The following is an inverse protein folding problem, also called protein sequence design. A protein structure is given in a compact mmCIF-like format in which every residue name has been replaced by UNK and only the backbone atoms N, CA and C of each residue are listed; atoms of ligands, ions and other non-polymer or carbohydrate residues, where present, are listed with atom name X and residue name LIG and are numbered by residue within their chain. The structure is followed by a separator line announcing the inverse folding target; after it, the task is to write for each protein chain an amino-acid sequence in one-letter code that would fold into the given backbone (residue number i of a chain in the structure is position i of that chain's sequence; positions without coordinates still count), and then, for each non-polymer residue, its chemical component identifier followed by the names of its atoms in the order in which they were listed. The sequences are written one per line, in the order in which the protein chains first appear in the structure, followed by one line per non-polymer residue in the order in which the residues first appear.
data_IF_836028806413
#
_entry.id   IF_836028806413
#
_cell.length_a   1.000
_cell.length_b   1.000
_cell.length_c   1.000
_cell.angle_alpha   90.00
_cell.angle_beta   90.00
_cell.angle_gamma   90.00
#
_symmetry.space_group_name_H-M   'P 1'
#
loop_
_entity.id
_entity.type
_entity.pdbx_description
1 polymer ?
#
# COMPACT_ATOMS: atom_id res chain seq x y z
N UNK A 1 -5.43 5.47 -14.89
CA UNK A 1 -5.55 5.64 -13.51
C UNK A 1 -6.46 4.72 -13.01
N UNK A 2 -4.83 3.55 -12.19
CA UNK A 2 -5.24 2.61 -11.20
C UNK A 2 -5.48 2.87 -10.09
N UNK A 3 -6.61 2.66 -8.99
CA UNK A 3 -7.44 3.39 -8.12
C UNK A 3 -7.25 2.18 -6.65
N UNK A 4 -7.05 2.01 -5.69
CA UNK A 4 -6.59 1.50 -4.46
C UNK A 4 -7.54 2.38 -3.84
N UNK A 5 -8.69 1.46 -3.40
CA UNK A 5 -9.69 1.53 -2.35
C UNK A 5 -9.31 0.40 -0.69
N UNK A 6 -9.01 1.11 0.26
CA UNK A 6 -9.07 0.92 1.64
C UNK A 6 -9.68 1.17 2.41
N UNK A 7 -9.44 0.58 3.99
CA UNK A 7 -10.44 0.91 4.96
C UNK A 7 -9.64 2.33 5.73
N UNK A 8 -8.67 2.46 5.56
CA UNK A 8 -7.98 4.19 6.22
C UNK A 8 -6.69 3.47 7.54
N UNK A 9 -7.04 1.79 7.25
CA UNK A 9 -6.69 1.74 8.28
C UNK A 9 -5.09 1.33 8.16
N UNK A 10 -4.33 1.44 9.02
CA UNK A 10 -2.56 0.79 9.08
C UNK A 10 -2.09 -0.08 8.41
N UNK A 11 -3.15 -1.57 8.73
CA UNK A 11 -2.96 -2.58 8.32
C UNK A 11 -3.10 -2.67 6.52
N UNK A 12 -4.40 -1.77 6.39
CA UNK A 12 -5.52 -2.00 4.97
C UNK A 12 -3.69 -0.93 3.55
N UNK A 13 -3.60 -0.14 4.37
CA UNK A 13 -2.49 0.19 3.72
C UNK A 13 -1.09 -0.61 3.66
N UNK A 14 -0.51 -1.30 4.42
CA UNK A 14 0.12 -2.23 4.32
C UNK A 14 -0.29 -3.69 3.27
N UNK A 15 -1.44 -3.63 3.65
CA UNK A 15 -2.64 -4.63 2.72
C UNK A 15 -2.04 -4.16 1.22
N UNK A 16 -2.67 -2.87 0.87
CA UNK A 16 -2.55 -2.30 -0.52
C UNK A 16 -0.91 -2.22 -1.01
N UNK A 17 -0.46 -2.00 -0.20
CA UNK A 17 1.12 -1.98 -0.65
C UNK A 17 2.07 -3.38 -1.05
N UNK A 18 1.56 -4.44 -0.48
CA UNK A 18 1.25 -5.69 -0.65
C UNK A 18 1.27 -6.01 -1.82
N UNK A 19 -0.34 -5.91 -2.05
CA UNK A 19 -0.82 -6.00 -3.47
C UNK A 19 -0.35 -5.82 -4.75
N UNK A 20 -0.08 -3.68 -4.60
CA UNK A 20 0.27 -3.31 -5.38
C UNK A 20 1.68 -4.00 -6.03
N UNK A 21 2.65 -4.35 -5.48
CA UNK A 21 3.99 -5.47 -5.22
C UNK A 21 3.57 -6.30 -5.90
N UNK A 22 2.84 -7.33 -5.53
CA UNK A 22 2.10 -8.63 -6.37
C UNK A 22 1.60 -8.76 -7.50
N UNK A 23 0.89 -7.50 -7.35
CA UNK A 23 0.37 -7.07 -9.27
C UNK A 23 1.18 -6.65 -9.70
N UNK A 24 2.31 -6.33 -9.78
CA UNK A 24 3.08 -5.57 -10.22
C UNK A 24 2.83 -4.09 -10.64
N UNK A 25 1.70 -3.64 -10.41
CA UNK A 25 0.89 -2.28 -10.57
C UNK A 25 0.72 -1.16 -9.42
N UNK A 26 1.29 -0.01 -9.71
CA UNK A 26 1.03 0.67 -8.43
C UNK A 26 -0.04 1.74 -8.71
N UNK A 27 -0.78 1.87 -7.21
CA UNK A 27 -1.99 2.67 -7.93
C UNK A 27 -1.70 4.49 -8.04
N UNK A 28 -2.12 4.80 -8.81
CA UNK A 28 -2.04 6.11 -9.02
C UNK A 28 -2.83 6.94 -8.18
N UNK A 29 -3.96 6.51 -7.26
CA UNK A 29 -4.93 6.85 -6.28
C UNK A 29 -4.64 6.13 -5.16
N UNK A 30 -4.82 6.39 -3.59
CA UNK A 30 -4.95 5.93 -2.59
C UNK A 30 -6.53 6.78 -2.41
N UNK A 31 -7.59 5.99 -1.93
CA UNK A 31 -8.86 5.97 -1.75
C UNK A 31 -9.11 5.49 -0.33
N UNK A 32 -10.64 6.06 0.58
CA UNK A 32 -10.87 5.40 1.51
C UNK A 32 -12.16 4.53 0.89
N UNK A 33 -12.66 3.57 1.31
CA UNK A 33 -13.63 2.51 0.49
C UNK A 33 -15.27 3.27 1.00
N UNK A 34 -14.95 4.33 2.13
CA UNK A 34 -16.09 4.51 2.71
C UNK A 34 -16.73 6.49 2.70
N UNK A 35 -15.33 7.52 2.24
CA UNK A 35 -15.23 8.65 2.24
C UNK A 35 -14.82 9.50 1.45
N UNK A 36 -14.33 8.17 0.06
CA UNK A 36 -14.38 10.02 -1.09
C UNK A 36 -14.84 9.19 -2.31
N UNK A 37 -15.60 10.06 -3.13
CA UNK A 37 -16.27 9.31 -4.50
C UNK A 37 -15.14 9.29 -5.44
N UNK A 38 -15.42 7.85 -6.11
CA UNK A 38 -14.38 7.71 -7.07
C UNK A 38 -14.18 8.72 -8.25
N UNK A 39 -13.07 8.83 -8.63
CA UNK A 39 -13.11 10.11 -10.06
C UNK A 39 -13.80 9.66 -11.17
N UNK A 40 -14.48 10.18 -12.06
CA UNK A 40 -15.45 10.07 -12.72
C UNK A 40 -14.84 9.22 -14.28
N UNK A 41 -13.15 9.64 -14.38
CA UNK A 41 -12.30 8.68 -15.06
C UNK A 41 -11.41 8.06 -14.36
N UNK A 42 -11.41 6.54 -14.70
CA UNK A 42 -10.32 5.17 -13.86
C UNK A 42 -10.53 4.41 -14.49
N UNK A 43 -8.94 3.95 -14.98
CA UNK A 43 -9.16 2.63 -15.80
C UNK A 43 -9.67 1.54 -14.99
N UNK A 44 -9.08 1.37 -13.40
CA UNK A 44 -9.26 0.30 -12.85
C UNK A 44 -9.31 0.56 -11.28
N UNK A 45 -10.25 -0.03 -10.38
CA UNK A 45 -10.57 0.65 -9.47
C UNK A 45 -10.50 -0.87 -8.45
N UNK A 46 -9.23 -1.30 -7.64
CA UNK A 46 -8.56 -2.41 -6.97
C UNK A 46 -9.30 -1.81 -5.39
N UNK A 47 -10.38 -3.28 -4.62
CA UNK A 47 -10.38 -3.01 -3.39
C UNK A 47 -9.41 -3.95 -2.67
N UNK A 48 -9.13 -3.23 -1.97
CA UNK A 48 -8.03 -4.01 -1.00
C UNK A 48 -8.96 -4.45 0.57
N UNK A 49 -8.56 -5.68 0.70
CA UNK A 49 -9.39 -6.02 1.68
C UNK A 49 -7.90 -6.37 2.96
N UNK A 50 -8.12 -5.53 3.83
CA UNK A 50 -6.80 -5.56 4.77
C UNK A 50 -7.06 -7.29 5.68
N UNK A 51 -5.26 -7.32 5.09
CA UNK A 51 -5.25 -8.84 5.32
C UNK A 51 -3.92 -8.88 6.54
N UNK A 52 -3.96 -8.73 8.13
CA UNK A 52 -3.41 -9.58 9.00
C UNK A 52 -2.11 -10.22 8.49
N UNK A 53 -2.21 -11.23 7.55
CA UNK A 53 -0.76 -12.05 7.45
C UNK A 53 0.23 -11.09 6.20
N UNK A 54 -0.83 -10.55 5.05
CA UNK A 54 0.30 -9.48 4.60
C UNK A 54 0.78 -8.45 5.12
N UNK A 55 0.15 -7.33 5.88
CA UNK A 55 0.41 -6.46 7.05
C UNK A 55 1.79 -6.49 7.67
N UNK A 56 0.99 -8.33 8.13
CA UNK A 56 2.80 -8.08 9.39
C UNK A 56 3.57 -8.28 8.27
N UNK A 57 3.79 -9.27 7.60
CA UNK A 57 5.25 -9.70 6.42
C UNK A 57 5.62 -8.20 5.93
N UNK A 58 4.88 -7.43 5.59
CA UNK A 58 5.21 -5.81 5.14
C UNK A 58 5.98 -5.22 6.33
N UNK A 59 5.44 -5.33 7.33
CA UNK A 59 5.55 -4.88 8.70
C UNK A 59 6.94 -5.32 9.53
N UNK A 60 6.94 -6.77 9.05
CA UNK A 60 8.71 -7.14 9.47
C UNK A 60 9.40 -6.94 8.87
N UNK A 61 9.35 -6.80 7.38
CA UNK A 61 10.23 -6.62 6.37
C UNK A 61 10.95 -4.76 6.75
N UNK A 62 9.80 -4.14 6.77
CA UNK A 62 10.10 -2.55 7.32
C UNK A 62 10.83 -2.77 8.72
N UNK A 63 10.55 -3.65 9.35
CA UNK A 63 11.17 -3.32 10.99
C UNK A 63 12.85 -4.28 10.88
N UNK A 64 13.00 -5.09 9.71
CA UNK A 64 14.50 -5.22 9.80
C UNK A 64 15.21 -4.40 8.51
N UNK A 65 14.61 -3.60 8.11
CA UNK A 65 15.51 -2.26 7.70
C UNK A 65 15.34 -1.14 9.12
N UNK A 66 16.24 -0.99 9.39
CA UNK A 66 16.01 0.57 10.39
C UNK A 66 15.54 1.59 9.60
N UNK A 67 14.11 1.24 9.16
CA UNK A 67 13.43 2.94 8.62
C UNK A 67 12.74 3.51 9.72
N UNK A 68 12.99 4.23 9.82
CA UNK A 68 11.74 5.85 10.98
C UNK A 68 10.80 5.51 10.01
N UNK A 69 9.49 5.45 10.99
CA UNK A 69 8.08 5.54 11.24
C UNK A 69 8.09 6.73 10.06
N UNK A 70 8.28 8.33 10.36
CA UNK A 70 8.31 9.10 9.98
C UNK A 70 9.20 9.44 8.33
N UNK A 71 9.80 8.92 8.03
CA UNK A 71 10.57 8.65 6.58
C UNK A 71 9.12 7.94 5.68
N UNK A 72 8.68 6.83 6.10
CA UNK A 72 7.66 6.10 5.63
C UNK A 72 6.64 6.90 5.50
N UNK A 73 5.85 7.41 6.44
CA UNK A 73 4.62 8.10 6.37
C UNK A 73 4.86 9.36 5.31
N UNK A 74 6.07 10.02 4.59
CA UNK A 74 6.02 11.21 3.92
C UNK A 74 6.56 10.34 2.72
N UNK A 75 6.72 9.00 2.61
CA UNK A 75 7.78 8.43 1.07
C UNK A 75 7.05 7.09 1.31
N UNK A 76 6.05 6.31 1.44
CA UNK A 76 5.81 5.18 1.73
C UNK A 76 6.09 4.57 0.33
N UNK A 77 5.59 5.01 -0.84
CA UNK A 77 5.54 3.89 -2.23
C UNK A 77 7.03 4.38 -2.35
N UNK A 78 7.73 5.50 -1.91
CA UNK A 78 8.88 5.13 -2.93
C UNK A 78 9.93 4.20 -2.20
N UNK A 79 9.63 4.49 -0.72
CA UNK A 79 11.25 3.58 0.31
C UNK A 79 10.25 2.20 0.23
N UNK A 80 9.11 2.04 -0.07
CA UNK A 80 8.63 0.10 -0.18
C UNK A 80 9.16 -0.10 -1.34
N UNK A 81 9.01 0.28 -2.49
CA UNK A 81 9.42 -0.39 -3.72
C UNK A 81 11.10 -0.83 -3.45
N UNK A 82 12.01 -0.33 -2.80
CA UNK A 82 13.20 -0.33 -2.83
C UNK A 82 14.15 -0.83 -1.52
N UNK A 83 12.32 -0.98 -0.95
CA UNK A 83 12.61 -1.64 0.87
C UNK A 83 12.61 -3.11 0.52
N UNK A 84 11.89 -3.58 -0.31
CA UNK A 84 10.54 -4.89 -0.90
C UNK A 84 11.46 -5.56 -1.55
N UNK A 85 12.38 -5.05 -2.97
CA UNK A 85 13.45 -5.19 -3.72
C UNK A 85 14.44 -5.98 -3.09
N UNK A 86 14.99 -5.92 -2.18
CA UNK A 86 16.29 -6.13 -1.22
C UNK A 86 15.77 -6.70 -0.49
N UNK A 87 14.31 -7.72 -0.11
CA UNK A 87 13.87 -8.29 1.45
C UNK A 87 14.18 -9.90 0.46
N UNK A 88 13.70 -10.20 -0.54
CA UNK A 88 14.04 -11.15 -1.53
C UNK A 88 15.22 -11.53 -2.24
#
# INVERSE_FOLDING_TARGET
MVIFLYDQTFEGLLTALFDAYFRNTFPDLLLSISGEPLPLFYNEAVIVVTASEKSDRVWKGLQKKKCSYIIFRRNAFKYVSRAFLSII
#
